data_IF_081661254665
#
_entry.id   IF_081661254665
#
_cell.length_a   1.000
_cell.length_b   1.000
_cell.length_c   1.000
_cell.angle_alpha   90.00
_cell.angle_beta   90.00
_cell.angle_gamma   90.00
#
_symmetry.space_group_name_H-M   'P 1'
#
loop_
_entity.id
_entity.type
_entity.pdbx_description
1 polymer ?
#
# COMPACT_ATOMS: atom_id res chain seq x y z
N UNK A 1 -0.51 -24.87 -8.38
CA UNK A 1 0.16 -24.16 -7.46
C UNK A 1 -0.12 -24.97 -5.70
N UNK A 2 0.80 -24.69 -4.95
CA UNK A 2 -0.30 -25.30 -3.86
C UNK A 2 -1.14 -24.31 -2.88
N UNK A 3 -1.79 -24.36 -2.42
CA UNK A 3 -2.95 -23.97 -1.73
C UNK A 3 -2.66 -22.53 -0.88
N UNK A 4 -1.37 -22.87 -0.13
CA UNK A 4 -0.71 -22.57 0.92
C UNK A 4 -0.07 -20.87 0.34
N UNK A 5 0.52 -21.36 -1.00
CA UNK A 5 1.14 -20.37 -1.73
C UNK A 5 0.09 -19.42 -2.21
N UNK A 6 -1.29 -20.26 -2.63
CA UNK A 6 -2.17 -19.16 -3.44
C UNK A 6 -2.92 -18.07 -2.37
N UNK A 7 -2.98 -18.74 -0.91
CA UNK A 7 -3.46 -18.12 -0.13
C UNK A 7 -2.58 -16.68 0.28
N UNK A 8 -1.42 -17.36 0.16
CA UNK A 8 -0.58 -15.90 0.44
C UNK A 8 -0.36 -14.75 -0.53
N UNK A 9 -0.30 -15.49 -1.58
CA UNK A 9 -0.51 -14.05 -2.62
C UNK A 9 -2.02 -13.76 -2.70
N UNK A 10 -2.80 -14.15 -2.50
CA UNK A 10 -3.82 -13.04 -2.74
C UNK A 10 -4.28 -12.26 -1.15
N UNK A 11 -4.01 -12.84 -0.19
CA UNK A 11 -3.52 -11.89 0.94
C UNK A 11 -2.46 -10.67 1.04
N UNK A 12 -1.30 -11.39 0.09
CA UNK A 12 -0.69 -10.22 -0.38
C UNK A 12 -1.03 -8.81 -1.22
N UNK A 13 -2.15 -9.11 -2.14
CA UNK A 13 -2.71 -8.95 -2.72
C UNK A 13 -3.59 -7.94 -2.36
N UNK A 14 -4.35 -8.12 -1.08
CA UNK A 14 -5.37 -7.54 -0.02
C UNK A 14 -4.68 -6.27 0.20
N UNK A 15 -3.62 -7.35 0.70
CA UNK A 15 -2.27 -5.64 1.71
C UNK A 15 -2.06 -4.93 0.89
N UNK A 16 -1.94 -5.20 -0.53
CA UNK A 16 -1.06 -4.01 -1.59
C UNK A 16 -2.34 -2.99 -1.57
N UNK A 17 -3.68 -3.91 -1.86
CA UNK A 17 -4.87 -2.51 -1.74
C UNK A 17 -5.08 -1.60 -0.59
N UNK A 18 -5.24 -2.36 0.37
CA UNK A 18 -4.98 -1.38 1.69
C UNK A 18 -3.73 -0.63 1.79
N UNK A 19 -3.02 -0.92 1.45
CA UNK A 19 -1.61 0.51 1.61
C UNK A 19 -1.85 1.56 0.99
N UNK A 20 -2.09 1.08 -0.35
CA UNK A 20 -2.52 2.10 -1.62
C UNK A 20 -3.83 2.87 -1.15
N UNK A 21 -5.09 2.15 -1.08
CA UNK A 21 -6.12 2.80 -0.11
C UNK A 21 -5.66 3.87 1.13
N UNK A 22 -4.87 3.51 1.87
CA UNK A 22 -4.38 4.32 2.72
C UNK A 22 -3.58 5.37 1.90
N UNK A 23 -2.72 5.21 1.68
CA UNK A 23 -1.59 6.61 1.01
C UNK A 23 -2.56 7.28 0.15
N UNK A 24 -4.26 7.36 -0.52
CA UNK A 24 -5.00 7.74 -1.20
C UNK A 24 -5.23 8.67 -0.65
N UNK A 25 -6.23 8.24 0.56
CA UNK A 25 -6.90 8.62 2.06
C UNK A 25 -6.07 10.10 2.35
N UNK A 26 -4.74 9.90 2.93
CA UNK A 26 -4.16 10.31 3.65
C UNK A 26 -4.05 11.65 2.95
N UNK A 27 -3.56 10.86 1.28
CA UNK A 27 -3.05 12.20 0.51
C UNK A 27 -3.94 12.82 0.26
N UNK A 28 -5.28 12.89 0.53
CA UNK A 28 -6.91 13.79 0.12
C UNK A 28 -7.18 14.32 1.69
N UNK A 29 -6.50 13.42 2.91
CA UNK A 29 -7.14 14.13 3.98
C UNK A 29 -6.01 15.25 4.33
N UNK A 30 -4.74 15.41 3.81
CA UNK A 30 -3.49 16.23 3.68
C UNK A 30 -3.93 17.26 2.94
N UNK A 31 -4.88 17.51 1.62
CA UNK A 31 -5.09 18.27 1.20
C UNK A 31 -6.05 19.24 1.56
N UNK A 32 -7.43 18.91 2.22
CA UNK A 32 -8.22 19.76 2.73
C UNK A 32 -7.75 20.21 4.17
N UNK A 33 -6.89 19.50 5.44
CA UNK A 33 -6.19 20.26 6.05
C UNK A 33 -5.25 21.27 5.98
N UNK A 34 -4.43 21.49 4.77
CA UNK A 34 -4.38 22.58 4.55
C UNK A 34 -4.49 23.42 3.98
N UNK A 35 -5.91 23.15 3.08
CA UNK A 35 -6.76 24.35 2.80
C UNK A 35 -7.35 24.52 3.70
N UNK A 36 -7.95 24.09 5.30
CA UNK A 36 -8.00 24.48 6.38
C UNK A 36 -6.79 24.98 6.95
N UNK A 37 -5.92 25.19 7.25
CA UNK A 37 -4.46 25.83 7.20
C UNK A 37 -3.95 25.48 8.23
N UNK A 38 -4.04 24.22 8.55
CA UNK A 38 -3.20 23.11 9.21
C UNK A 38 -2.05 22.62 8.72
N UNK A 39 -1.45 23.41 8.57
CA UNK A 39 -0.14 22.70 7.31
C UNK A 39 0.98 21.42 7.93
N UNK A 40 1.40 22.06 9.31
CA UNK A 40 2.30 21.05 9.66
C UNK A 40 1.74 19.53 9.80
N UNK A 41 0.04 19.24 10.07
CA UNK A 41 -0.58 18.13 10.31
C UNK A 41 -0.72 17.67 8.67
N UNK A 42 -1.33 18.79 7.81
CA UNK A 42 -0.80 17.93 6.63
C UNK A 42 0.38 17.81 5.95
N UNK A 43 1.70 18.16 6.52
CA UNK A 43 2.97 17.77 6.07
C UNK A 43 3.19 16.28 7.09
N UNK A 44 2.09 15.55 8.22
CA UNK A 44 2.33 14.53 8.61
C UNK A 44 1.71 13.48 8.32
N UNK A 45 0.41 14.41 7.87
CA UNK A 45 -0.71 13.02 6.86
C UNK A 45 0.44 12.83 5.69
N UNK A 46 0.63 13.36 5.03
CA UNK A 46 1.56 13.24 3.56
C UNK A 46 2.95 12.44 4.04
N UNK A 47 3.78 12.49 4.80
CA UNK A 47 4.56 11.49 5.83
C UNK A 47 4.07 10.03 5.87
N UNK A 48 3.09 10.15 6.72
CA UNK A 48 2.25 8.88 6.72
C UNK A 48 2.17 7.83 5.79
N UNK A 49 1.50 8.92 4.93
CA UNK A 49 0.73 8.20 3.23
C UNK A 49 2.04 7.90 2.58
N UNK A 50 3.17 8.72 2.47
CA UNK A 50 4.21 8.00 1.75
C UNK A 50 4.82 6.24 2.12
N UNK A 51 4.98 6.10 3.66
CA UNK A 51 5.37 5.08 4.26
C UNK A 51 4.21 3.83 3.81
N UNK A 52 3.28 4.28 3.39
CA UNK A 52 2.02 3.11 2.92
C UNK A 52 2.57 2.94 1.79
N UNK A 53 2.54 4.09 0.77
CA UNK A 53 3.47 3.58 -0.41
C UNK A 53 4.18 2.90 -0.51
N UNK A 54 5.24 2.93 0.19
CA UNK A 54 6.45 2.36 0.37
C UNK A 54 6.25 0.79 0.52
N UNK A 55 5.25 0.56 1.48
CA UNK A 55 5.23 -0.98 1.75
C UNK A 55 4.25 -1.39 1.10
N UNK A 56 3.56 -0.81 -0.13
CA UNK A 56 2.54 -1.18 -0.92
C UNK A 56 3.74 -1.57 -2.36
N UNK A 57 4.80 -1.13 -2.57
CA UNK A 57 5.63 -1.33 -3.04
C UNK A 57 6.58 -2.48 -2.62
N UNK A 58 7.12 -2.77 -1.83
CA UNK A 58 7.32 -3.59 -1.38
C UNK A 58 6.67 -4.86 -1.22
N UNK A 59 5.50 -5.04 -1.01
CA UNK A 59 4.72 -6.22 -1.65
C UNK A 59 3.81 -6.59 -2.83
N UNK A 60 4.05 -5.36 -3.65
CA UNK A 60 4.12 -5.71 -5.13
C UNK A 60 5.37 -6.44 -5.50
N UNK A 61 7.00 -5.86 -5.06
CA UNK A 61 8.22 -6.51 -5.28
C UNK A 61 8.33 -8.51 -4.62
N UNK A 62 7.40 -8.52 -3.70
CA UNK A 62 7.47 -9.55 -3.03
C UNK A 62 6.42 -10.49 -3.61
N UNK A 63 4.71 -10.35 -4.08
CA UNK A 63 4.22 -10.55 -5.22
C UNK A 63 4.94 -11.14 -6.52
N UNK A 64 5.41 -10.48 -7.33
CA UNK A 64 6.62 -10.60 -8.12
C UNK A 64 7.27 -11.65 -8.11
N UNK A 65 8.18 -11.73 -7.23
CA UNK A 65 8.70 -12.28 -6.73
C UNK A 65 8.03 -14.30 -6.73
N UNK A 66 7.34 -14.23 -5.95
CA UNK A 66 6.08 -15.33 -5.77
C UNK A 66 5.21 -15.38 -6.98
N UNK A 67 4.98 -15.19 -7.87
CA UNK A 67 4.31 -15.34 -9.39
C UNK A 67 5.72 -15.89 -9.98
N UNK A 68 6.71 -15.41 -10.09
CA UNK A 68 7.96 -16.08 -10.75
C UNK A 68 8.54 -17.42 -10.31
N UNK A 69 8.59 -17.53 -8.94
CA UNK A 69 8.96 -18.96 -7.71
C UNK A 69 7.64 -19.81 -8.20
N UNK A 70 6.16 -19.41 -8.45
CA UNK A 70 5.34 -20.61 -8.29
C UNK A 70 4.34 -19.80 -10.12
N UNK A 71 4.85 -19.90 -10.74
CA UNK A 71 4.61 -19.74 -12.49
C UNK A 71 3.11 -20.34 -12.36
N UNK A 72 2.62 -21.79 -12.28
CA UNK A 72 1.94 -22.30 -12.55
C UNK A 72 0.61 -22.05 -11.89
N UNK A 73 0.26 -21.00 -11.26
CA UNK A 73 -0.92 -20.36 -11.12
C UNK A 73 -2.27 -20.77 -11.75
#
# INVERSE_FOLDING_TARGET
MREEVRQVMDLTIEGIIKDEGYARELAEAAYWTEQDGHRAIAEDMRHVGRQYRIRGMKKRARLALLQRAYPDG
#
